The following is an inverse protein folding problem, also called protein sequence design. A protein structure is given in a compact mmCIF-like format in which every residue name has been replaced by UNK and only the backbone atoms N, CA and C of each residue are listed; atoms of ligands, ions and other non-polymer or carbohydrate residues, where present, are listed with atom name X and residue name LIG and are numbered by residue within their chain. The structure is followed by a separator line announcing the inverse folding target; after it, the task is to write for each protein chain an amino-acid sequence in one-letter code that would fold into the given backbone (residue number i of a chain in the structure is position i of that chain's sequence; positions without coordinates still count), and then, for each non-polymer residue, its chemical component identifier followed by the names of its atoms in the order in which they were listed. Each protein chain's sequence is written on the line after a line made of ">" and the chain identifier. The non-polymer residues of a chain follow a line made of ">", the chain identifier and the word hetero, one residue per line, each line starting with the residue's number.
data_IF_874249887073
#
_entry.id   IF_874249887073
#
_cell.length_a   1.000
_cell.length_b   1.000
_cell.length_c   1.000
_cell.angle_alpha   90.00
_cell.angle_beta   90.00
_cell.angle_gamma   90.00
#
_symmetry.space_group_name_H-M   'P 1'
#
loop_
_entity.id
_entity.type
_entity.pdbx_description
1 polymer ?
#
# COMPACT_ATOMS: atom_id res chain seq x y z
N UNK A 1 16.38 -24.53 6.84
CA UNK A 1 15.40 -25.52 6.04
C UNK A 1 15.77 -25.04 4.66
N UNK A 2 16.35 -25.49 4.16
CA UNK A 2 16.85 -25.65 2.59
C UNK A 2 16.43 -26.47 1.52
N UNK A 3 15.43 -26.23 1.23
CA UNK A 3 14.31 -26.34 0.42
C UNK A 3 14.74 -25.29 -0.42
N UNK A 4 14.23 -26.00 -2.16
CA UNK A 4 14.15 -24.95 -3.07
C UNK A 4 12.75 -24.48 -3.03
N UNK A 5 12.54 -23.60 -3.53
CA UNK A 5 10.96 -22.50 -3.16
C UNK A 5 10.56 -22.62 -4.62
N UNK A 6 9.02 -23.51 -4.19
CA UNK A 6 8.23 -23.27 -5.46
C UNK A 6 7.94 -22.29 -6.36
N UNK A 7 7.54 -21.66 -7.62
CA UNK A 7 7.67 -20.71 -8.15
C UNK A 7 6.29 -19.96 -7.57
N UNK A 8 5.15 -20.43 -6.90
CA UNK A 8 4.12 -20.38 -6.34
C UNK A 8 4.45 -19.50 -4.89
N UNK A 9 4.89 -20.32 -3.83
CA UNK A 9 5.61 -19.68 -2.45
C UNK A 9 6.36 -18.66 -2.63
N UNK A 10 7.22 -18.49 -4.13
CA UNK A 10 8.10 -17.22 -4.27
C UNK A 10 7.40 -16.26 -4.42
N UNK A 11 5.53 -16.27 -5.47
CA UNK A 11 4.82 -15.38 -6.22
C UNK A 11 4.25 -15.02 -4.65
N UNK A 12 4.07 -16.10 -3.64
CA UNK A 12 3.11 -15.43 -2.57
C UNK A 12 4.04 -14.78 -1.58
N UNK A 13 5.11 -15.30 -1.70
CA UNK A 13 5.77 -14.17 -0.23
C UNK A 13 5.92 -12.93 -1.09
N UNK A 14 6.07 -12.90 -2.63
CA UNK A 14 6.92 -11.12 -3.08
C UNK A 14 5.36 -10.43 -2.72
N UNK A 15 4.42 -10.82 -2.68
CA UNK A 15 3.14 -9.97 -2.38
C UNK A 15 3.40 -9.25 -0.98
N UNK A 16 3.69 -9.58 0.21
CA UNK A 16 4.23 -9.26 1.41
C UNK A 16 4.88 -8.25 1.41
N UNK A 17 5.68 -7.52 -0.11
CA UNK A 17 6.17 -6.59 -0.24
C UNK A 17 4.99 -5.31 -0.26
N UNK A 18 3.96 -5.78 -0.48
CA UNK A 18 2.82 -4.72 -0.74
C UNK A 18 2.62 -3.45 0.36
N UNK A 19 3.02 -4.15 1.06
CA UNK A 19 3.03 -3.41 2.84
C UNK A 19 4.05 -2.10 2.93
N UNK A 20 5.11 -2.15 2.13
CA UNK A 20 6.47 -1.67 2.57
C UNK A 20 5.90 -0.22 1.92
N UNK A 21 5.11 0.10 1.03
CA UNK A 21 4.59 1.03 0.40
C UNK A 21 3.79 1.87 1.10
N UNK A 22 2.77 1.17 1.68
CA UNK A 22 2.26 2.16 2.85
C UNK A 22 3.34 2.96 4.22
N UNK A 23 3.90 1.76 4.80
CA UNK A 23 5.42 2.32 5.21
C UNK A 23 5.87 3.16 4.83
N UNK A 24 6.38 2.99 3.73
CA UNK A 24 6.84 4.10 3.13
C UNK A 24 6.12 5.68 3.23
N UNK A 25 4.91 5.97 2.66
CA UNK A 25 4.25 6.84 2.80
C UNK A 25 3.84 7.45 4.09
N UNK A 26 3.43 6.21 5.19
CA UNK A 26 3.74 7.24 6.58
C UNK A 26 5.15 7.70 6.73
N UNK A 27 6.28 7.57 6.17
CA UNK A 27 7.56 8.26 6.60
C UNK A 27 7.83 9.50 5.68
N UNK A 28 8.86 9.88 5.87
CA UNK A 28 9.23 10.85 5.08
C UNK A 28 8.79 10.90 3.64
N UNK A 29 8.90 10.06 2.62
CA UNK A 29 8.55 9.92 1.56
C UNK A 29 6.69 10.25 1.09
N UNK A 30 6.03 10.24 2.08
CA UNK A 30 4.34 10.69 1.81
C UNK A 30 4.08 11.42 3.06
N UNK A 31 3.85 11.41 4.10
CA UNK A 31 2.90 11.83 5.29
C UNK A 31 3.84 12.79 6.52
N UNK A 32 5.20 11.91 6.05
CA UNK A 32 5.94 12.56 7.26
C UNK A 32 5.96 12.49 9.05
N UNK A 33 5.07 11.27 8.96
CA UNK A 33 4.13 11.45 10.67
C UNK A 33 5.93 12.03 11.94
N UNK A 34 7.07 10.47 10.99
CA UNK A 34 7.78 10.82 12.45
C UNK A 34 8.30 12.64 12.26
N UNK A 35 8.16 13.59 11.42
CA UNK A 35 8.75 15.27 11.31
C UNK A 35 7.32 15.83 12.14
N UNK A 36 5.69 14.96 11.90
CA UNK A 36 5.04 15.81 12.54
C UNK A 36 4.62 16.08 13.99
N UNK A 37 5.72 15.61 14.52
CA UNK A 37 5.86 16.20 16.42
C UNK A 37 4.55 16.10 17.16
N UNK A 38 3.92 14.73 16.48
CA UNK A 38 2.68 14.35 17.41
C UNK A 38 2.78 13.92 18.41
N UNK A 39 2.71 14.39 19.75
CA UNK A 39 3.55 13.72 21.14
C UNK A 39 2.38 13.25 21.87
N UNK A 40 1.02 13.17 21.30
CA UNK A 40 0.06 12.09 21.85
C UNK A 40 -0.40 11.40 21.28
N UNK A 41 0.05 10.14 21.80
CA UNK A 41 -0.41 8.37 21.15
C UNK A 41 -1.53 8.09 20.44
N UNK A 42 -2.47 9.14 20.98
CA UNK A 42 -4.02 8.42 20.86
C UNK A 42 -4.65 9.38 19.54
N UNK A 43 -4.18 9.92 19.36
CA UNK A 43 -3.91 11.35 18.14
C UNK A 43 -3.24 10.41 16.98
N UNK A 44 -2.32 9.92 17.19
CA UNK A 44 -1.26 9.49 16.66
C UNK A 44 -2.27 8.02 15.79
N UNK A 45 -2.50 7.38 16.88
CA UNK A 45 -3.00 5.76 16.45
C UNK A 45 -4.82 6.39 15.25
N UNK A 46 -5.33 7.15 15.53
CA UNK A 46 -6.51 7.66 15.06
C UNK A 46 -6.31 7.89 13.63
N UNK A 47 -5.01 8.84 13.72
CA UNK A 47 -4.82 9.68 12.48
C UNK A 47 -4.25 8.09 11.68
N UNK A 48 -3.57 6.96 12.24
CA UNK A 48 -2.67 6.16 11.08
C UNK A 48 -4.26 5.29 10.78
N UNK A 49 -5.03 4.95 11.50
CA UNK A 49 -6.14 4.24 11.14
C UNK A 49 -6.84 4.52 10.29
N UNK A 50 -7.39 6.45 10.34
CA UNK A 50 -7.62 7.26 9.08
C UNK A 50 -7.11 7.08 7.95
N UNK A 51 -6.11 6.89 8.03
CA UNK A 51 -4.88 7.01 6.61
C UNK A 51 -4.85 5.50 6.24
N UNK A 52 -4.98 4.59 6.94
CA UNK A 52 -4.90 3.12 6.28
C UNK A 52 -6.48 3.19 5.38
N UNK A 53 -7.35 2.91 6.05
CA UNK A 53 -8.73 3.11 4.98
C UNK A 53 -8.83 3.66 4.27
N UNK A 54 -8.43 5.53 4.23
CA UNK A 54 -7.90 5.76 3.43
C UNK A 54 -7.27 5.63 1.85
N UNK A 55 -6.34 5.01 1.72
CA UNK A 55 -5.10 4.16 1.58
C UNK A 55 -5.55 3.29 0.88
N UNK A 56 -6.50 2.08 1.56
CA UNK A 56 -7.26 1.39 1.04
C UNK A 56 -8.45 1.56 -0.02
N UNK A 57 -9.01 2.80 0.35
CA UNK A 57 -9.56 2.96 -0.94
C UNK A 57 -8.90 3.65 -1.71
N UNK A 58 -7.83 4.61 -1.99
CA UNK A 58 -7.36 4.98 -3.03
C UNK A 58 -6.79 4.04 -3.85
N UNK A 59 -6.04 2.71 -3.17
CA UNK A 59 -5.72 1.72 -4.19
C UNK A 59 -7.00 1.02 -4.61
N UNK A 60 -7.66 1.14 -4.09
CA UNK A 60 -9.06 0.10 -4.79
C UNK A 60 -10.12 0.65 -5.80
N UNK A 61 -9.84 2.04 -5.77
CA UNK A 61 -10.36 3.11 -6.82
C UNK A 61 -9.20 2.60 -8.04
N UNK A 62 -8.20 3.01 -7.90
CA UNK A 62 -6.85 2.90 -8.83
C UNK A 62 -6.96 1.42 -9.64
N UNK A 63 -7.56 0.32 -8.85
CA UNK A 63 -7.38 -1.27 -9.31
C UNK A 63 -9.12 -0.89 -10.00
N UNK A 64 -10.05 -0.53 -9.82
CA UNK A 64 -11.16 -0.35 -10.37
C UNK A 64 -10.81 0.02 -11.36
N UNK A 65 -10.49 1.67 -11.40
CA UNK A 65 -10.25 2.65 -12.81
C UNK A 65 -9.13 1.86 -13.41
N UNK A 66 -7.78 1.20 -13.48
CA UNK A 66 -7.77 0.18 -14.13
C UNK A 66 -8.45 -1.18 -14.62
N UNK A 67 -8.81 -2.04 -14.17
CA UNK A 67 -9.76 -2.94 -14.76
C UNK A 67 -10.90 -2.20 -15.69
N UNK A 68 -11.43 -1.33 -15.55
CA UNK A 68 -12.15 -0.56 -16.28
C UNK A 68 -11.39 -0.24 -17.67
N UNK A 69 -10.56 -0.02 -17.43
CA UNK A 69 -9.76 0.84 -18.74
C UNK A 69 -9.32 -0.39 -19.59
N UNK A 70 -8.92 -1.65 -19.01
CA UNK A 70 -8.89 -2.91 -19.49
C UNK A 70 -10.33 -3.33 -20.13
N UNK A 71 -11.49 -3.53 -19.85
CA UNK A 71 -12.29 -3.65 -20.62
C UNK A 71 -12.63 -2.85 -21.72
N UNK A 72 -12.56 -1.50 -21.67
CA UNK A 72 -12.77 -0.36 -22.34
C UNK A 72 -11.71 -0.51 -23.52
N UNK A 73 -10.69 -1.11 -23.50
CA UNK A 73 -9.58 -1.70 -24.61
C UNK A 73 -8.55 -0.76 -24.54
N UNK A 74 -8.40 0.03 -23.81
CA UNK A 74 -7.48 1.08 -23.40
C UNK A 74 -6.26 0.05 -23.07
N UNK A 75 -5.12 0.89 -23.70
CA UNK A 75 -3.43 0.05 -23.25
C UNK A 75 -3.47 0.85 -21.85
N UNK A 76 -2.50 -0.24 -21.36
CA UNK A 76 -2.37 -0.01 -20.04
C UNK A 76 -1.49 0.77 -19.50
N UNK A 77 -1.65 2.10 -19.34
CA UNK A 77 -0.78 3.06 -19.03
C UNK A 77 -0.95 4.91 -18.83
N UNK A 78 -0.87 5.25 -17.68
CA UNK A 78 0.30 6.17 -17.86
C UNK A 78 1.93 5.97 -18.62
#
# INVERSE_FOLDING_TARGET
>A
MDVNPGKYTVLDYGMRWGIENMFSDFKSRGFGLMQSHIQKSDRLERLILIMSIALYWAISCGMFAERQAVADGLKKGL
#
